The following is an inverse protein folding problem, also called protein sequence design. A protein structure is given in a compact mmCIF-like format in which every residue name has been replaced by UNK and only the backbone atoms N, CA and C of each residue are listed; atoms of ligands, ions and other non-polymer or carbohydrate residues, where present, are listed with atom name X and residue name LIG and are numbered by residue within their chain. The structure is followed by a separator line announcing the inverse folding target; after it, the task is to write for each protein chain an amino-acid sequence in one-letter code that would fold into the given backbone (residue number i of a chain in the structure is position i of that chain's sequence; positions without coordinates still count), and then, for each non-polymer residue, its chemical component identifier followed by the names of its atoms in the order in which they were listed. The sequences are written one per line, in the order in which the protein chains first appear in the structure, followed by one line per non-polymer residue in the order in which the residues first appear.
data_IF_109547350977
#
_entry.id   IF_109547350977
#
_cell.length_a   1.000
_cell.length_b   1.000
_cell.length_c   1.000
_cell.angle_alpha   90.00
_cell.angle_beta   90.00
_cell.angle_gamma   90.00
#
_symmetry.space_group_name_H-M   'P 1'
#
loop_
_entity.id
_entity.type
_entity.pdbx_description
1 polymer ?
#
# COMPACT_ATOMS: atom_id res chain seq x y z
N UNK A 1 -13.15 1.24 -11.62
CA UNK A 1 -14.08 2.41 -10.77
C UNK A 1 -12.59 3.63 -11.00
N UNK A 2 -12.90 4.48 -11.36
CA UNK A 2 -11.45 5.70 -11.30
C UNK A 2 -10.84 6.04 -10.54
N UNK A 3 -9.80 6.01 -9.79
CA UNK A 3 -8.68 7.28 -9.30
C UNK A 3 -10.12 8.03 -7.88
N UNK A 4 -10.31 8.96 -8.70
CA UNK A 4 -11.26 10.65 -8.74
C UNK A 4 -12.60 9.85 -8.33
N UNK A 5 -13.48 8.65 -8.80
CA UNK A 5 -14.59 8.89 -8.18
C UNK A 5 -14.61 7.51 -6.85
N UNK A 6 -13.17 7.01 -6.85
CA UNK A 6 -13.35 6.56 -5.57
C UNK A 6 -12.52 7.45 -4.49
N UNK A 7 -11.85 8.38 -4.70
CA UNK A 7 -12.20 9.87 -4.40
C UNK A 7 -13.49 10.95 -3.54
N UNK A 8 -13.91 10.93 -4.45
CA UNK A 8 -15.10 11.57 -4.34
C UNK A 8 -16.11 10.84 -3.37
N UNK A 9 -15.99 9.55 -3.32
CA UNK A 9 -17.03 8.78 -2.35
C UNK A 9 -16.54 8.76 -1.00
N UNK A 10 -15.11 9.24 -0.89
CA UNK A 10 -14.01 9.18 0.29
C UNK A 10 -13.85 10.73 1.12
N UNK A 11 -14.73 12.06 0.35
CA UNK A 11 -14.08 12.92 0.66
C UNK A 11 -15.24 13.85 1.57
N UNK A 12 -16.33 12.99 1.60
CA UNK A 12 -17.24 13.87 2.58
C UNK A 12 -16.60 13.95 4.07
N UNK A 13 -16.79 14.98 5.07
CA UNK A 13 -16.03 15.12 6.33
C UNK A 13 -17.14 14.37 7.52
N UNK A 14 -16.65 14.06 8.14
CA UNK A 14 -16.70 13.30 9.65
C UNK A 14 -17.67 14.04 10.16
N UNK A 15 -19.36 13.89 9.59
CA UNK A 15 -20.13 14.13 11.05
C UNK A 15 -20.87 12.68 11.04
N UNK A 16 -20.21 12.35 12.54
CA UNK A 16 -21.17 11.30 13.66
C UNK A 16 -21.94 10.15 12.70
N UNK A 17 -21.86 9.74 11.54
CA UNK A 17 -21.83 8.35 11.32
C UNK A 17 -21.11 7.25 11.52
N UNK A 18 -21.55 6.48 11.76
CA UNK A 18 -20.52 4.96 12.04
C UNK A 18 -19.90 4.13 10.59
N UNK A 19 -19.02 4.64 10.39
CA UNK A 19 -18.20 4.38 8.96
C UNK A 19 -18.01 2.64 9.14
N UNK A 20 -18.16 1.76 8.20
CA UNK A 20 -18.17 0.49 8.37
C UNK A 20 -16.44 0.56 8.48
N UNK A 21 -16.18 -1.06 8.65
CA UNK A 21 -14.34 -1.20 8.56
C UNK A 21 -13.93 -1.30 7.13
N UNK A 22 -14.53 -1.51 6.19
CA UNK A 22 -14.01 -1.15 4.58
C UNK A 22 -14.16 -0.06 4.54
N UNK A 23 -14.93 1.06 5.07
CA UNK A 23 -14.75 2.32 4.85
C UNK A 23 -14.03 3.06 5.62
N UNK A 24 -13.56 2.65 6.51
CA UNK A 24 -12.61 3.40 7.32
C UNK A 24 -11.29 2.66 6.76
N UNK A 25 -10.72 1.46 6.22
CA UNK A 25 -9.79 1.44 5.62
C UNK A 25 -9.61 1.62 4.33
N UNK A 26 -10.57 1.69 3.38
CA UNK A 26 -10.44 2.24 1.96
C UNK A 26 -10.32 4.05 2.45
N UNK A 27 -11.07 4.69 3.09
CA UNK A 27 -10.75 6.09 3.47
C UNK A 27 -9.31 6.41 4.32
N UNK A 28 -8.43 5.43 4.71
CA UNK A 28 -7.21 5.49 5.30
C UNK A 28 -6.19 4.82 3.76
N UNK A 29 -6.54 4.38 2.98
CA UNK A 29 -6.10 4.45 1.78
C UNK A 29 -5.73 5.28 1.00
N UNK A 30 -6.79 6.21 1.15
CA UNK A 30 -7.41 7.72 0.25
C UNK A 30 -6.28 8.28 1.36
N UNK A 31 -6.63 8.69 2.71
CA UNK A 31 -5.52 9.60 3.32
C UNK A 31 -4.05 9.29 3.02
N UNK A 32 -3.57 7.82 3.20
CA UNK A 32 -2.11 7.90 2.85
C UNK A 32 -1.59 8.06 1.06
N UNK A 33 -2.61 8.04 0.45
CA UNK A 33 -2.39 8.98 -0.93
C UNK A 33 -1.97 10.42 -0.60
N UNK A 34 -2.38 11.25 0.43
CA UNK A 34 -2.78 12.67 0.54
C UNK A 34 -1.55 12.74 1.28
N UNK A 35 -1.16 12.04 2.29
CA UNK A 35 0.26 12.16 2.96
C UNK A 35 1.40 11.87 2.02
N UNK A 36 1.54 10.91 1.00
CA UNK A 36 2.27 10.89 -0.09
C UNK A 36 2.75 12.34 -1.06
N UNK A 37 1.40 13.31 -1.20
CA UNK A 37 1.52 14.68 -1.35
C UNK A 37 1.96 15.69 -0.60
N UNK A 38 2.94 15.29 0.57
CA UNK A 38 3.90 16.28 1.46
C UNK A 38 5.16 15.30 1.40
N UNK A 39 6.11 15.74 1.28
CA UNK A 39 7.44 15.64 0.75
C UNK A 39 7.89 14.63 2.37
N UNK A 40 8.53 13.85 2.13
CA UNK A 40 8.40 12.55 3.00
C UNK A 40 9.03 13.26 4.27
N UNK A 41 8.90 12.83 5.58
CA UNK A 41 9.66 12.19 6.16
C UNK A 41 8.28 11.39 6.65
N UNK A 42 8.97 9.90 7.42
CA UNK A 42 7.68 8.95 7.83
C UNK A 42 6.81 9.50 9.33
N UNK A 43 6.06 9.40 8.94
CA UNK A 43 4.94 9.30 10.17
C UNK A 43 3.87 8.91 10.07
N UNK A 44 3.74 7.72 9.80
CA UNK A 44 2.40 6.68 9.72
C UNK A 44 1.93 6.63 11.40
N UNK A 45 1.88 7.59 12.24
CA UNK A 45 1.26 7.71 13.40
C UNK A 45 -0.14 7.88 13.45
N UNK A 46 -0.64 6.83 13.44
CA UNK A 46 -2.17 7.56 14.41
C UNK A 46 -3.34 7.07 13.12
N UNK A 47 -3.16 6.24 12.74
CA UNK A 47 -4.44 5.67 11.68
C UNK A 47 -5.31 5.05 12.81
N UNK A 48 -6.51 6.22 13.15
CA UNK A 48 -7.69 5.58 14.52
C UNK A 48 -8.20 4.79 13.14
N UNK A 49 -9.24 3.56 13.72
CA UNK A 49 -9.83 2.81 13.06
C UNK A 49 -10.94 3.08 14.02
N UNK A 50 -12.05 3.67 13.38
CA UNK A 50 -13.52 4.05 13.82
C UNK A 50 -13.86 2.51 14.69
N UNK A 51 -14.79 2.33 16.44
CA UNK A 51 -15.33 1.34 16.73
C UNK A 51 -16.63 0.34 15.94
N UNK A 52 -15.88 -0.56 15.83
CA UNK A 52 -17.17 -1.63 15.41
C UNK A 52 -18.88 -1.00 14.63
N UNK A 53 -18.38 -1.98 13.49
CA UNK A 53 -19.56 -2.53 12.86
C UNK A 53 -19.43 -4.10 13.33
N UNK A 54 -19.96 -4.92 13.43
CA UNK A 54 -19.63 -6.59 13.52
C UNK A 54 -19.80 -6.33 11.68
N UNK A 55 -19.01 -7.09 10.92
CA UNK A 55 -18.84 -7.44 9.31
C UNK A 55 -18.66 -9.12 9.70
N UNK A 56 -19.46 -9.88 8.32
CA UNK A 56 -19.55 -10.98 8.06
C UNK A 56 -18.26 -11.49 8.11
N UNK A 57 -17.41 -13.08 8.12
CA UNK A 57 -16.82 -13.41 8.21
C UNK A 57 -16.04 -13.35 6.65
N UNK A 58 -17.46 -13.30 5.44
CA UNK A 58 -17.56 -13.19 4.32
C UNK A 58 -17.08 -11.84 3.65
N UNK A 59 -17.31 -10.91 4.23
CA UNK A 59 -17.53 -9.31 3.99
C UNK A 59 -16.11 -9.40 4.54
N UNK A 60 -15.44 -9.53 5.63
CA UNK A 60 -13.73 -9.37 6.09
C UNK A 60 -13.25 -10.41 4.89
N UNK A 61 -13.25 -11.36 4.11
CA UNK A 61 -12.34 -11.85 3.00
C UNK A 61 -12.42 -10.82 2.41
N UNK A 62 -13.69 -10.30 2.07
CA UNK A 62 -13.74 -10.00 0.64
C UNK A 62 -12.98 -8.08 0.80
N UNK A 63 -12.83 -8.31 2.06
CA UNK A 63 -12.18 -6.74 1.96
C UNK A 63 -10.97 -6.82 1.86
N UNK A 64 -10.31 -8.12 2.35
CA UNK A 64 -9.13 -8.26 2.10
C UNK A 64 -8.53 -8.58 0.53
N UNK A 65 -9.20 -9.10 -0.27
CA UNK A 65 -9.70 -9.64 -1.63
C UNK A 65 -9.33 -8.07 -2.45
N UNK A 66 -10.09 -6.99 -1.90
CA UNK A 66 -10.49 -5.99 -2.21
C UNK A 66 -9.16 -5.09 -2.34
N UNK A 67 -8.56 -5.21 -1.45
CA UNK A 67 -6.84 -4.68 -0.83
C UNK A 67 -5.94 -5.05 -1.95
N UNK A 68 -5.90 -6.70 -1.81
CA UNK A 68 -5.31 -7.50 -3.46
C UNK A 68 -5.72 -7.22 -4.79
N UNK A 69 -6.96 -6.90 -4.91
CA UNK A 69 -6.96 -6.64 -6.43
C UNK A 69 -6.76 -5.23 -6.34
N UNK A 70 -6.72 -4.33 -5.59
CA UNK A 70 -6.08 -2.88 -5.83
C UNK A 70 -4.45 -3.11 -5.57
N UNK A 71 -3.55 -3.57 -5.19
CA UNK A 71 -1.77 -4.26 -5.19
C UNK A 71 -1.69 -4.69 -6.93
N UNK A 72 -2.59 -6.17 -7.26
CA UNK A 72 -2.57 -6.32 -8.48
C UNK A 72 -2.94 -5.21 -9.55
N UNK A 73 -3.24 -4.44 -9.45
CA UNK A 73 -3.75 -3.46 -10.60
C UNK A 73 -2.22 -2.32 -10.08
N UNK A 74 -1.69 -2.01 -9.14
CA UNK A 74 -0.76 -1.23 -9.30
C UNK A 74 0.70 -2.03 -9.91
N UNK A 75 0.52 -3.48 -9.73
CA UNK A 75 1.88 -4.12 -10.21
C UNK A 75 1.19 -4.27 -11.80
N UNK A 76 0.28 -4.72 -12.55
CA UNK A 76 -0.08 -4.25 -13.65
C UNK A 76 0.26 -3.01 -14.35
N UNK A 77 0.06 -2.00 -14.31
CA UNK A 77 0.01 -0.49 -14.15
C UNK A 77 0.94 -0.38 -14.26
N UNK A 78 2.26 -0.46 -13.33
CA UNK A 78 3.62 -0.61 -12.74
C UNK A 78 4.34 -1.15 -13.66
N UNK A 79 4.42 -2.53 -14.27
CA UNK A 79 4.86 -2.97 -15.13
C UNK A 79 4.98 -2.73 -16.72
N UNK A 80 3.90 -2.03 -17.13
CA UNK A 80 3.68 -1.31 -18.12
C UNK A 80 4.24 0.15 -18.02
N UNK A 81 4.22 0.25 -16.83
CA UNK A 81 5.19 1.64 -17.05
C UNK A 81 6.32 1.85 -17.43
N UNK A 82 6.78 3.59 -17.83
CA UNK A 82 8.17 3.57 -18.44
C UNK A 82 8.16 4.60 -17.05
N UNK A 83 9.72 3.89 -16.09
CA UNK A 83 10.16 5.06 -15.08
C UNK A 83 11.33 5.75 -15.60
N UNK A 84 11.23 7.06 -15.41
CA UNK A 84 12.11 7.95 -15.67
C UNK A 84 13.23 7.92 -15.29
N UNK A 85 14.96 8.07 -15.64
CA UNK A 85 16.00 7.96 -15.34
C UNK A 85 16.13 9.11 -14.61
N UNK A 86 15.76 10.31 -15.10
CA UNK A 86 16.55 12.08 -15.11
C UNK A 86 15.72 12.00 -13.24
N UNK A 87 16.60 13.12 -12.54
CA UNK A 87 16.72 13.64 -11.34
C UNK A 87 16.62 12.32 -10.16
N UNK A 88 17.01 11.25 -10.03
CA UNK A 88 17.16 10.65 -8.90
C UNK A 88 18.48 10.12 -9.24
N UNK A 89 19.55 10.57 -7.93
CA UNK A 89 20.64 10.04 -7.86
C UNK A 89 20.85 8.98 -7.04
N UNK A 90 19.62 7.80 -6.55
CA UNK A 90 19.80 6.80 -5.67
C UNK A 90 20.23 5.53 -6.36
N UNK A 91 20.63 4.90 -5.31
CA UNK A 91 21.33 3.16 -5.74
C UNK A 91 20.18 2.72 -6.41
N UNK A 92 18.57 2.71 -6.41
CA UNK A 92 17.80 1.79 -7.11
C UNK A 92 17.25 2.27 -8.69
N UNK A 93 17.64 1.45 -9.65
CA UNK A 93 17.19 1.57 -10.91
C UNK A 93 15.73 1.53 -11.70
N UNK A 94 15.27 1.48 -12.39
CA UNK A 94 14.08 1.54 -13.17
C UNK A 94 13.91 -0.13 -12.99
N UNK A 95 14.89 -1.00 -13.55
CA UNK A 95 15.40 -2.21 -13.42
C UNK A 95 15.43 -3.10 -12.58
N UNK A 96 15.93 -2.46 -11.27
CA UNK A 96 15.64 -2.63 -9.73
C UNK A 96 14.10 -2.88 -9.62
N UNK A 97 13.31 -1.79 -9.39
CA UNK A 97 12.18 -1.98 -9.49
C UNK A 97 11.26 -2.47 -10.13
N UNK A 98 11.37 -2.93 -11.42
CA UNK A 98 10.88 -4.25 -12.34
C UNK A 98 11.26 -5.25 -11.56
N UNK A 99 12.42 -5.76 -11.32
CA UNK A 99 12.87 -7.20 -10.31
C UNK A 99 11.61 -7.51 -9.24
N UNK A 100 11.55 -6.79 -8.56
CA UNK A 100 10.67 -6.59 -6.75
C UNK A 100 9.69 -6.37 -7.30
N UNK A 101 9.06 -5.59 -8.40
CA UNK A 101 7.24 -6.28 -8.91
C UNK A 101 7.20 -7.29 -9.86
N UNK A 102 8.26 -8.20 -10.35
CA UNK A 102 8.33 -9.73 -10.84
C UNK A 102 8.53 -10.58 -9.86
N UNK A 103 8.74 -10.08 -8.35
CA UNK A 103 8.84 -10.96 -7.36
C UNK A 103 7.20 -11.09 -6.57
N UNK A 104 6.79 -9.73 -5.96
CA UNK A 104 5.71 -9.59 -5.27
C UNK A 104 4.40 -10.12 -6.29
N UNK A 105 4.33 -9.49 -7.20
CA UNK A 105 3.24 -9.44 -8.13
C UNK A 105 2.63 -10.95 -8.26
N UNK A 106 3.31 -12.69 -8.50
CA UNK A 106 2.60 -13.31 -8.18
C UNK A 106 2.01 -14.16 -6.87
N UNK A 107 3.12 -13.21 -6.05
CA UNK A 107 2.70 -13.27 -4.52
C UNK A 107 1.06 -12.95 -4.38
N UNK A 108 0.77 -11.91 -4.51
CA UNK A 108 -0.46 -11.42 -4.79
C UNK A 108 -1.42 -11.93 -5.28
N UNK A 109 -1.11 -12.22 -6.73
CA UNK A 109 -2.11 -12.76 -6.87
C UNK A 109 -2.51 -14.14 -6.90
N UNK A 110 -1.52 -15.24 -6.00
CA UNK A 110 -1.56 -16.26 -5.11
C UNK A 110 -2.90 -16.04 -3.82
N UNK A 111 -2.35 -14.68 -3.29
CA UNK A 111 -3.45 -14.45 -1.95
C UNK A 111 -4.96 -14.02 -2.68
N UNK A 112 -4.95 -13.43 -3.95
CA UNK A 112 -6.45 -13.04 -4.73
C UNK A 112 -7.28 -14.13 -4.83
N UNK A 113 -6.39 -15.70 -5.22
CA UNK A 113 -6.96 -16.98 -5.84
C UNK A 113 -7.26 -17.54 -4.63
N UNK A 114 -6.29 -17.63 -3.67
CA UNK A 114 -6.84 -17.77 -1.47
C UNK A 114 -7.79 -17.09 -1.41
N UNK A 115 -7.68 -15.93 -1.13
CA UNK A 115 -8.95 -15.46 -0.67
C UNK A 115 -10.53 -15.44 -1.40
N UNK A 116 -10.16 -15.85 -3.04
CA UNK A 116 -11.63 -15.99 -3.78
C UNK A 116 -12.14 -17.26 -3.76
N UNK A 117 -11.38 -18.28 -3.46
CA UNK A 117 -11.49 -19.98 -2.89
C UNK A 117 -12.24 -19.82 -1.61
N UNK A 118 -11.51 -19.24 -0.55
CA UNK A 118 -12.03 -19.24 0.94
C UNK A 118 -13.75 -18.10 0.78
N UNK A 119 -13.80 -16.68 0.03
CA UNK A 119 -14.96 -16.53 0.13
C UNK A 119 -16.55 -17.50 -0.86
N UNK A 120 -15.50 -17.89 -1.66
CA UNK A 120 -16.79 -19.33 -2.27
C UNK A 120 -17.16 -20.20 -1.95
N UNK A 121 -16.41 -20.75 -0.73
CA UNK A 121 -16.24 -22.03 0.01
C UNK A 121 -17.44 -21.57 1.08
N UNK A 122 -17.29 -20.65 1.45
CA UNK A 122 -18.35 -19.63 2.74
C UNK A 122 -19.76 -19.76 1.94
N UNK A 123 -20.24 -20.04 0.39
CA UNK A 123 -20.87 -19.40 0.23
C UNK A 123 -21.39 -18.11 -0.06
N UNK A 124 -20.55 -17.33 -0.11
CA UNK A 124 -20.11 -15.73 -0.57
C UNK A 124 -19.85 -15.61 -1.99
N UNK A 125 -19.69 -14.60 -2.82
CA UNK A 125 -19.82 -14.03 -4.03
C UNK A 125 -18.49 -13.47 -3.83
N UNK A 126 -17.69 -13.29 -4.28
CA UNK A 126 -16.09 -12.73 -4.46
C UNK A 126 -16.13 -12.02 -5.11
N UNK A 127 -15.61 -10.15 -4.50
CA UNK A 127 -15.31 -9.59 -5.18
C UNK A 127 -14.65 -9.72 -6.32
N UNK A 128 -14.83 -9.25 -7.53
CA UNK A 128 -14.41 -9.16 -9.11
C UNK A 128 -13.82 -7.71 -9.50
N UNK A 129 -13.73 -6.58 -8.70
CA UNK A 129 -13.80 -5.37 -8.95
C UNK A 129 -12.58 -4.94 -9.99
N UNK A 130 -12.43 -4.24 -10.84
CA UNK A 130 -10.98 -3.36 -11.68
C UNK A 130 -11.10 -2.37 -10.70
N UNK A 131 -9.55 -2.47 -10.74
CA UNK A 131 -9.38 -1.15 -10.31
C UNK A 131 -8.07 -0.37 -11.36
N UNK A 132 -8.06 0.97 -11.40
CA UNK A 132 -6.98 2.16 -12.12
C UNK A 132 -6.15 2.48 -10.68
N UNK A 133 -4.76 2.59 -10.92
CA UNK A 133 -4.27 3.76 -10.30
C UNK A 133 -3.97 4.67 -11.10
N UNK A 134 -3.66 4.69 -12.29
CA UNK A 134 -3.53 5.90 -12.94
C UNK A 134 -4.41 7.24 -12.47
N UNK A 135 -3.74 8.42 -11.43
CA UNK A 135 -4.14 9.20 -11.00
C UNK A 135 -4.66 10.09 -12.35
N UNK A 136 -5.35 11.55 -12.29
CA UNK A 136 -5.64 12.80 -12.48
C UNK A 136 -3.70 12.94 -12.52
N UNK A 137 -3.35 13.28 -14.03
CA UNK A 137 -2.40 13.86 -14.23
C UNK A 137 -1.96 15.20 -13.34
N UNK A 138 -2.90 16.00 -13.37
CA UNK A 138 -2.36 17.36 -12.39
C UNK A 138 -2.98 16.87 -11.13
N UNK A 139 -2.75 15.29 -10.50
CA UNK A 139 -2.90 15.24 -8.96
C UNK A 139 -1.60 14.27 -8.64
N UNK A 140 -1.32 14.38 -7.06
CA UNK A 140 0.08 13.66 -6.36
C UNK A 140 0.26 12.55 -7.20
N UNK A 141 -0.91 11.23 -7.54
CA UNK A 141 -0.78 10.25 -8.40
C UNK A 141 -0.35 10.46 -9.81
N UNK A 142 -0.50 11.69 -10.40
CA UNK A 142 0.14 11.86 -11.62
C UNK A 142 1.15 11.22 -12.44
N UNK A 143 1.93 10.94 -11.79
CA UNK A 143 3.32 10.81 -11.52
C UNK A 143 3.76 9.44 -11.50
N UNK A 144 2.95 8.51 -10.78
CA UNK A 144 3.27 7.55 -10.18
C UNK A 144 3.62 6.34 -11.31
N UNK A 145 3.32 6.13 -12.55
CA UNK A 145 4.01 5.55 -13.36
C UNK A 145 5.23 6.35 -14.08
N UNK A 146 5.27 7.13 -13.84
CA UNK A 146 6.91 7.75 -14.53
C UNK A 146 7.85 8.21 -13.47
N UNK A 147 7.91 8.36 -12.08
CA UNK A 147 8.51 8.25 -10.88
C UNK A 147 8.58 7.47 -10.08
N UNK A 148 9.75 6.71 -10.07
CA UNK A 148 9.52 5.73 -9.38
C UNK A 148 9.80 5.49 -7.85
N UNK A 149 9.62 6.53 -7.51
CA UNK A 149 10.02 7.10 -5.86
C UNK A 149 8.38 7.59 -5.52
N UNK A 150 7.26 7.94 -6.35
CA UNK A 150 6.45 7.53 -6.16
C UNK A 150 5.47 6.24 -6.29
N UNK A 151 6.03 5.49 -7.19
CA UNK A 151 5.62 4.04 -6.90
C UNK A 151 5.86 3.74 -5.67
N UNK A 152 7.18 3.55 -5.61
CA UNK A 152 7.36 2.76 -4.45
C UNK A 152 7.05 3.23 -3.38
N UNK A 153 6.63 4.00 -3.28
CA UNK A 153 6.15 5.33 -1.86
C UNK A 153 4.55 4.34 -2.04
N UNK A 154 4.08 4.51 -3.04
CA UNK A 154 2.88 3.88 -2.94
C UNK A 154 2.57 2.54 -2.50
N UNK A 155 3.74 1.79 -2.72
CA UNK A 155 3.49 0.22 -3.37
C UNK A 155 3.82 -0.22 -1.37
N UNK A 156 4.97 0.33 -1.13
CA UNK A 156 5.03 0.17 0.29
C UNK A 156 3.75 0.59 1.46
N UNK A 157 2.79 1.94 0.53
CA UNK A 157 1.77 1.79 1.88
C UNK A 157 0.66 1.37 1.33
N UNK A 158 0.65 0.73 0.41
CA UNK A 158 -0.68 -0.43 0.35
C UNK A 158 -0.30 -1.70 0.89
N UNK A 159 1.12 -2.07 0.65
CA UNK A 159 0.79 -3.36 1.44
C UNK A 159 1.10 -3.31 2.94
N UNK A 160 1.50 -1.89 3.91
CA UNK A 160 1.09 -1.47 4.90
C UNK A 160 -0.47 -1.23 5.56
N UNK A 161 -0.72 -0.73 4.57
CA UNK A 161 -2.53 -1.36 5.02
C UNK A 161 -2.97 -1.96 4.45
N UNK A 162 -2.70 -2.93 3.39
CA UNK A 162 -3.02 -4.56 3.75
C UNK A 162 -2.64 -5.29 4.84
N UNK A 163 -1.62 -5.38 5.15
CA UNK A 163 -1.08 -5.71 6.00
C UNK A 163 -2.27 -5.36 7.29
N UNK A 164 -2.20 -4.31 7.97
CA UNK A 164 -3.05 -3.65 9.48
C UNK A 164 -4.22 -4.15 8.88
N UNK A 165 -4.63 -3.83 7.91
CA UNK A 165 -6.21 -4.14 7.53
C UNK A 165 -6.60 -5.27 8.00
N UNK A 166 -5.81 -6.65 7.18
CA UNK A 166 -6.30 -7.89 7.26
C UNK A 166 -5.82 -8.36 8.65
N UNK A 167 -4.74 -7.54 9.77
CA UNK A 167 -4.84 -8.12 10.60
C UNK A 167 -6.17 -6.91 11.64
N UNK A 168 -6.23 -6.55 11.44
CA UNK A 168 -7.74 -5.88 12.41
C UNK A 168 -9.05 -6.61 11.86
N UNK A 169 -9.19 -7.60 10.42
CA UNK A 169 -10.47 -8.50 10.33
C UNK A 169 -9.69 -9.93 10.95
N UNK A 170 -9.09 -9.76 11.48
CA UNK A 170 -8.74 -11.76 12.02
C UNK A 170 -10.05 -11.83 12.96
N UNK A 171 -10.59 -11.17 13.91
CA UNK A 171 -11.30 -11.69 15.32
C UNK A 171 -12.87 -11.95 14.18
N UNK A 172 -13.21 -11.47 13.00
CA UNK A 172 -13.76 -12.20 11.94
C UNK A 172 -13.64 -13.02 11.56
N UNK A 173 -12.95 -13.84 11.67
CA UNK A 173 -12.32 -15.11 10.98
C UNK A 173 -11.89 -16.31 11.81
N UNK A 174 -11.79 -15.70 13.43
CA UNK A 174 -11.83 -16.71 13.88
C UNK A 174 -12.75 -18.15 14.24
N UNK A 175 -13.69 -18.02 14.04
CA UNK A 175 -14.78 -19.46 13.79
C UNK A 175 -14.19 -20.06 12.97
N UNK A 176 -13.39 -20.19 11.79
CA UNK A 176 -12.35 -21.18 10.71
C UNK A 176 -10.96 -20.90 11.04
N UNK A 177 -10.34 -22.07 11.64
CA UNK A 177 -9.05 -21.98 11.53
C UNK A 177 -8.54 -21.52 10.11
N UNK A 178 -8.67 -22.30 9.18
CA UNK A 178 -8.39 -22.46 7.96
C UNK A 178 -8.07 -20.55 6.99
N UNK A 179 -9.62 -20.13 7.50
CA UNK A 179 -9.38 -18.74 7.38
C UNK A 179 -8.73 -17.79 8.19
N UNK A 180 -8.87 -17.70 9.47
CA UNK A 180 -7.67 -17.19 10.30
C UNK A 180 -6.38 -17.48 9.77
N UNK A 181 -5.89 -18.85 9.28
CA UNK A 181 -4.87 -19.21 9.01
C UNK A 181 -4.03 -18.16 7.43
N UNK A 182 -5.24 -18.35 6.91
CA UNK A 182 -4.93 -17.60 5.21
C UNK A 182 -4.94 -16.11 5.88
N UNK A 183 -5.30 -15.67 6.53
CA UNK A 183 -5.64 -13.98 7.00
C UNK A 183 -4.20 -13.63 7.93
N UNK A 184 -3.85 -14.79 8.42
CA UNK A 184 -2.44 -14.23 9.01
C UNK A 184 -1.18 -14.42 8.29
N UNK A 185 -1.29 -15.49 7.24
CA UNK A 185 0.05 -15.61 6.64
C UNK A 185 -0.43 -14.14 5.81
N UNK A 186 -1.31 -14.17 4.71
CA UNK A 186 -1.30 -13.00 4.05
C UNK A 186 -0.68 -11.58 4.61
N UNK A 187 -1.30 -10.99 5.81
CA UNK A 187 -0.72 -10.11 6.38
C UNK A 187 0.65 -10.20 6.59
N UNK A 188 0.93 -11.29 7.26
CA UNK A 188 2.79 -10.96 7.67
C UNK A 188 3.55 -11.31 6.04
N UNK A 189 3.31 -11.51 4.89
CA UNK A 189 3.64 -11.72 3.59
C UNK A 189 3.22 -10.23 3.36
N UNK A 190 2.46 -9.42 3.66
CA UNK A 190 2.29 -7.70 3.34
C UNK A 190 3.08 -6.90 3.98
N UNK A 191 3.22 -7.11 5.13
CA UNK A 191 4.73 -6.93 6.16
C UNK A 191 5.70 -6.61 5.49
N UNK A 192 5.89 -8.13 5.47
CA UNK A 192 7.72 -8.13 4.19
C UNK A 192 7.69 -7.73 3.07
N UNK A 193 6.51 -7.17 2.58
CA UNK A 193 6.59 -6.42 1.04
C UNK A 193 6.78 -5.19 1.50
N UNK A 194 5.70 -4.54 2.22
CA UNK A 194 6.33 -3.30 3.21
C UNK A 194 7.64 -2.39 3.46
N UNK A 195 7.85 -3.73 3.94
CA UNK A 195 9.52 -4.04 4.31
C UNK A 195 11.03 -3.24 3.03
N UNK A 196 10.32 -4.51 2.09
CA UNK A 196 10.78 -4.83 1.29
C UNK A 196 11.22 -3.33 0.25
N UNK A 197 9.60 -2.67 0.34
CA UNK A 197 9.63 -1.54 -0.76
C UNK A 197 9.97 -0.17 -0.06
N UNK A 198 10.16 -0.45 1.53
CA UNK A 198 10.98 0.92 2.69
C UNK A 198 12.61 0.82 1.99
N UNK A 199 13.10 -0.95 2.20
CA UNK A 199 14.29 -0.59 2.00
C UNK A 199 14.81 -0.39 0.26
N UNK A 200 14.07 -0.72 -0.62
CA UNK A 200 14.48 -0.06 -1.81
C UNK A 200 14.02 1.49 -2.10
N UNK A 201 13.00 1.90 -1.12
CA UNK A 201 13.46 3.14 -1.01
C UNK A 201 14.45 3.95 0.19
N UNK A 202 15.05 3.71 0.94
CA UNK A 202 16.16 3.95 1.88
C UNK A 202 17.47 3.72 1.44
N UNK A 203 18.07 2.96 0.33
CA UNK A 203 18.79 2.62 -0.30
C UNK A 203 19.12 3.92 -1.27
N UNK A 204 17.85 4.15 -1.89
CA UNK A 204 17.35 5.66 -2.37
C UNK A 204 17.84 6.68 -1.79
N UNK A 205 18.14 6.59 -0.84
CA UNK A 205 18.37 8.06 0.16
C UNK A 205 19.47 8.24 0.89
N UNK A 206 20.62 7.49 0.48
CA UNK A 206 21.64 7.66 1.09
C UNK A 206 22.50 8.69 1.14
N UNK A 207 21.82 9.62 0.42
CA UNK A 207 22.48 11.26 0.54
C UNK A 207 22.00 12.68 1.04
N UNK A 208 21.14 11.65 2.40
CA UNK A 208 20.80 12.18 3.17
C UNK A 208 21.34 12.43 4.28
N UNK A 209 22.95 12.36 4.63
CA UNK A 209 23.70 12.27 5.19
C UNK A 209 23.95 14.07 4.71
N UNK A 210 24.08 14.85 5.59
CA UNK A 210 24.55 16.35 5.79
C UNK A 210 26.08 16.15 5.49
N UNK A 211 26.83 16.55 4.26
CA UNK A 211 28.47 16.36 4.15
C UNK A 211 28.35 16.84 5.72
N UNK A 212 29.13 15.89 6.24
CA UNK A 212 30.37 16.66 7.53
C UNK A 212 31.33 17.00 6.85
N UNK A 213 31.10 18.87 7.29
CA UNK A 213 31.86 20.03 7.03
C UNK A 213 33.79 19.18 6.53
N UNK A 214 34.13 19.23 5.29
CA UNK A 214 35.51 19.16 5.49
C UNK A 214 36.35 20.44 6.05
N UNK A 215 36.03 20.98 7.24
CA UNK A 215 36.41 22.27 7.50
C UNK A 215 37.46 21.80 9.21
N UNK A 216 38.08 20.70 9.12
CA UNK A 216 38.94 20.41 10.32
C UNK A 216 40.77 20.87 9.96
N UNK A 217 40.30 22.57 8.86
CA UNK A 217 41.98 23.17 8.73
C UNK A 217 42.56 24.00 9.94
N UNK A 218 41.68 24.52 10.70
CA UNK A 218 41.89 25.63 11.62
C UNK A 218 41.25 24.71 13.12
N UNK A 219 42.38 24.54 13.89
CA UNK A 219 43.00 24.07 14.97
C UNK A 219 44.15 24.53 15.58
N UNK A 220 44.42 25.36 16.34
CA UNK A 220 45.61 26.36 17.18
C UNK A 220 46.40 25.30 17.14
N UNK A 221 47.81 25.13 16.68
CA UNK A 221 49.00 24.37 17.11
C UNK A 221 49.21 25.09 18.43
N UNK A 222 49.05 24.25 19.77
CA UNK A 222 50.00 24.25 21.02
C UNK A 222 51.16 24.01 20.73
#
# INVERSE_FOLDING_TARGET
MNLDKILSSLSEPISGQATTRRESLLKTAGLARKAVAATLPLGLGGIAFPARAAVSSADALNLALELKLMLKALYEEGNAATFASTGFTGVISAADVKKIIAEIQPKVEGHIAELTAAVTEMGGTPVSKQYSLTGNPSGSLGTVFTDRRVFMALAQVLHDVSSRGIKGLMPELESSGENLMAGIKIQAADARYATLWNIARSTASTQFYPSENSDYTNLPQE
#
